data_IF_332063490437
#
_entry.id   IF_332063490437
#
_cell.length_a   1.000
_cell.length_b   1.000
_cell.length_c   1.000
_cell.angle_alpha   90.00
_cell.angle_beta   90.00
_cell.angle_gamma   90.00
#
_symmetry.space_group_name_H-M   'P 1'
#
loop_
_entity.id
_entity.type
_entity.pdbx_description
1 polymer ?
#
# COMPACT_ATOMS: atom_id res chain seq x y z
N UNK A 1 -17.24 9.21 2.83
CA UNK A 1 -18.56 8.47 2.61
C UNK A 1 -19.26 7.72 3.73
N UNK A 2 -18.76 6.56 4.35
CA UNK A 2 -19.26 5.41 5.08
C UNK A 2 -19.29 5.94 6.42
N UNK A 3 -18.39 6.93 7.20
CA UNK A 3 -18.03 7.40 8.18
C UNK A 3 -19.07 8.63 8.21
N UNK A 4 -19.82 9.33 7.13
CA UNK A 4 -20.62 10.55 7.23
C UNK A 4 -21.90 9.88 7.13
N UNK A 5 -22.48 9.04 6.02
CA UNK A 5 -23.05 7.86 6.43
C UNK A 5 -23.59 7.47 7.92
N UNK A 6 -22.71 6.91 8.42
CA UNK A 6 -22.84 6.43 9.96
C UNK A 6 -22.98 7.36 10.85
N UNK A 7 -22.74 8.93 10.68
CA UNK A 7 -22.90 9.86 11.74
C UNK A 7 -24.14 11.02 11.08
N UNK A 8 -24.61 10.84 10.11
CA UNK A 8 -25.65 11.60 9.52
C UNK A 8 -26.73 10.01 9.87
N UNK A 9 -26.82 9.25 9.84
CA UNK A 9 -27.91 8.30 10.49
C UNK A 9 -28.52 7.93 11.56
N UNK A 10 -30.10 8.72 11.60
CA UNK A 10 -30.57 8.79 13.30
C UNK A 10 -31.29 7.30 13.49
N UNK A 11 -31.66 5.99 12.52
CA UNK A 11 -32.32 4.74 12.96
C UNK A 11 -30.90 4.39 14.11
N UNK A 12 -31.88 3.58 14.94
CA UNK A 12 -31.22 2.61 16.04
C UNK A 12 -30.17 1.49 15.49
N UNK A 13 -30.30 1.06 14.65
CA UNK A 13 -29.59 -0.04 13.90
C UNK A 13 -28.74 0.00 12.70
N UNK A 14 -27.64 -0.37 12.86
CA UNK A 14 -26.65 -0.37 11.40
C UNK A 14 -26.42 -1.44 11.28
N UNK A 15 -26.54 -1.53 9.45
CA UNK A 15 -26.23 -3.05 9.25
C UNK A 15 -24.53 -2.93 8.36
N UNK A 16 -23.48 -3.41 8.57
CA UNK A 16 -22.31 -3.61 8.04
C UNK A 16 -21.94 -4.28 7.23
N UNK A 17 -21.55 -4.56 6.23
CA UNK A 17 -20.94 -6.40 5.44
C UNK A 17 -19.68 -5.74 4.89
N UNK A 18 -18.59 -6.27 5.60
CA UNK A 18 -17.55 -6.55 5.29
C UNK A 18 -16.29 -6.71 6.60
N UNK A 19 -14.83 -7.10 6.06
CA UNK A 19 -13.99 -7.21 7.20
C UNK A 19 -14.00 -6.45 8.17
N UNK A 20 -13.81 -6.71 9.44
CA UNK A 20 -13.70 -5.91 10.70
C UNK A 20 -12.74 -4.60 11.01
N UNK A 21 -12.56 -4.57 11.92
CA UNK A 21 -11.56 -3.38 12.62
C UNK A 21 -10.12 -3.51 11.99
N UNK A 22 -9.26 -3.08 11.48
CA UNK A 22 -8.10 -3.70 10.52
C UNK A 22 -8.24 -4.03 8.78
N UNK A 23 -9.38 -4.52 8.21
CA UNK A 23 -9.58 -4.94 7.27
C UNK A 23 -10.03 -3.73 5.95
N UNK A 24 -10.17 -4.40 4.98
CA UNK A 24 -10.29 -3.13 3.63
C UNK A 24 -11.25 -2.90 3.10
N UNK A 25 -12.47 -3.11 3.93
CA UNK A 25 -13.64 -2.58 3.74
C UNK A 25 -14.29 -1.02 3.88
N UNK A 26 -13.72 -0.83 5.28
CA UNK A 26 -13.77 0.53 5.81
C UNK A 26 -13.14 1.57 6.26
N UNK A 27 -12.33 2.35 6.27
CA UNK A 27 -11.50 3.32 7.24
C UNK A 27 -11.54 2.75 8.60
N UNK A 28 -10.43 3.43 9.30
CA UNK A 28 -10.49 3.10 11.15
C UNK A 28 -11.45 4.39 11.45
N UNK A 29 -11.57 5.46 10.84
CA UNK A 29 -12.60 6.66 10.95
C UNK A 29 -13.96 5.84 11.18
N UNK A 30 -14.42 4.95 10.48
CA UNK A 30 -15.62 4.38 10.23
C UNK A 30 -16.01 3.56 11.38
N UNK A 31 -15.05 2.68 12.05
CA UNK A 31 -14.78 2.46 13.30
C UNK A 31 -14.63 2.82 14.30
N UNK A 32 -14.07 3.81 14.55
CA UNK A 32 -13.72 4.82 15.80
C UNK A 32 -15.09 5.40 15.77
N UNK A 33 -16.21 5.81 14.80
CA UNK A 33 -17.29 6.33 14.75
C UNK A 33 -18.27 4.85 15.42
N UNK A 34 -18.20 3.83 14.81
CA UNK A 34 -18.88 2.86 15.51
C UNK A 34 -18.61 2.39 17.00
N UNK A 35 -17.40 2.63 17.37
CA UNK A 35 -17.11 2.29 18.36
C UNK A 35 -17.50 3.54 19.82
N UNK A 36 -17.32 4.93 19.38
CA UNK A 36 -17.93 5.95 19.89
C UNK A 36 -19.19 6.02 20.36
N UNK A 37 -20.24 5.43 19.33
CA UNK A 37 -21.59 5.46 19.73
C UNK A 37 -22.37 4.38 19.72
N UNK A 38 -22.03 2.89 18.76
CA UNK A 38 -22.73 2.06 18.58
C UNK A 38 -21.92 0.64 19.64
N UNK A 39 -23.04 -0.27 19.84
CA UNK A 39 -22.52 -1.55 20.04
C UNK A 39 -22.70 -2.97 19.34
N UNK A 40 -21.61 -3.74 19.07
CA UNK A 40 -21.99 -4.83 18.10
C UNK A 40 -23.00 -5.67 19.17
N UNK A 41 -23.87 -6.64 18.42
CA UNK A 41 -25.12 -7.17 18.63
C UNK A 41 -25.29 -8.27 17.89
N UNK A 42 -25.14 -8.37 16.87
CA UNK A 42 -24.98 -9.72 16.53
C UNK A 42 -23.55 -9.79 15.28
N UNK A 43 -23.22 -10.97 14.50
CA UNK A 43 -22.05 -10.90 14.26
C UNK A 43 -22.65 -12.65 13.29
N UNK A 44 -22.96 -12.02 11.97
CA UNK A 44 -23.32 -13.66 11.04
C UNK A 44 -21.87 -13.78 9.99
N UNK A 45 -21.38 -14.94 10.19
CA UNK A 45 -20.81 -14.96 8.65
C UNK A 45 -21.46 -15.48 7.29
N UNK A 46 -21.14 -14.65 6.23
CA UNK A 46 -21.17 -14.50 5.12
C UNK A 46 -20.08 -15.82 4.27
N UNK A 47 -21.18 -16.37 3.15
CA UNK A 47 -20.23 -16.93 2.21
C UNK A 47 -18.99 -16.07 1.77
N UNK A 48 -18.12 -16.57 2.03
CA UNK A 48 -16.54 -15.54 1.34
C UNK A 48 -15.97 -15.90 0.51
N UNK A 49 -15.33 -14.78 -0.69
CA UNK A 49 -14.09 -15.36 -1.79
C UNK A 49 -13.15 -15.72 -0.82
N UNK A 50 -12.34 -17.02 -1.45
CA UNK A 50 -11.39 -17.32 -0.91
C UNK A 50 -10.17 -16.60 -0.48
N UNK A 51 -10.29 -16.19 1.27
CA UNK A 51 -9.30 -15.32 1.40
C UNK A 51 -9.84 -13.94 2.05
N UNK A 52 -11.12 -13.96 1.82
CA UNK A 52 -11.45 -13.14 2.78
C UNK A 52 -12.43 -13.28 4.01
N UNK A 53 -12.31 -11.97 4.46
CA UNK A 53 -13.08 -12.37 5.67
C UNK A 53 -14.28 -11.81 6.42
N UNK A 54 -15.16 -11.52 5.31
CA UNK A 54 -16.51 -10.55 5.29
C UNK A 54 -17.20 -11.63 6.32
N UNK A 55 -18.29 -10.37 7.10
CA UNK A 55 -19.50 -10.65 7.86
C UNK A 55 -19.90 -10.04 7.99
N UNK A 56 -21.38 -10.04 8.48
CA UNK A 56 -22.63 -9.31 8.60
C UNK A 56 -22.79 -9.04 9.87
N UNK A 57 -22.27 -7.67 10.19
CA UNK A 57 -22.25 -7.17 11.57
C UNK A 57 -23.46 -6.39 12.23
N UNK A 58 -24.37 -6.96 13.10
CA UNK A 58 -25.78 -5.95 13.35
C UNK A 58 -25.04 -5.07 14.33
N UNK A 59 -25.05 -3.42 14.33
CA UNK A 59 -24.65 -2.65 15.59
C UNK A 59 -26.24 -2.07 15.99
N UNK A 60 -26.70 -1.73 17.49
CA UNK A 60 -27.40 -1.42 17.69
C UNK A 60 -26.71 0.07 18.64
N UNK A 61 -27.79 1.04 18.28
CA UNK A 61 -27.02 2.70 19.68
C UNK A 61 -26.18 1.80 20.68
N UNK A 62 -25.75 2.65 21.58
CA UNK A 62 -24.93 2.66 22.69
C UNK A 62 -25.43 3.56 23.48
N UNK A 63 -26.54 2.59 24.73
CA UNK A 63 -27.69 3.20 25.73
C UNK A 63 -25.67 4.18 26.71
N UNK A 64 -27.03 5.37 27.21
CA UNK A 64 -25.73 6.52 27.69
C UNK A 64 -24.69 5.81 29.09
N UNK A 65 -25.60 4.60 29.95
CA UNK A 65 -24.74 3.99 30.65
C UNK A 65 -23.21 2.98 29.72
N UNK A 66 -23.90 2.32 28.89
CA UNK A 66 -23.17 0.88 28.18
C UNK A 66 -22.08 2.55 27.54
N UNK A 67 -21.85 3.15 27.23
CA UNK A 67 -21.23 4.09 26.42
C UNK A 67 -20.24 4.56 26.98
N UNK A 68 -20.43 4.93 28.31
CA UNK A 68 -19.42 5.08 29.66
C UNK A 68 -18.30 4.43 29.91
N UNK A 69 -19.44 3.06 29.81
CA UNK A 69 -18.73 1.76 30.68
C UNK A 69 -17.29 1.54 29.46
N UNK A 70 -17.66 1.64 28.10
CA UNK A 70 -16.86 1.63 27.16
C UNK A 70 -15.65 2.24 27.16
N UNK A 71 -15.91 3.81 27.09
CA UNK A 71 -14.86 4.80 27.58
C UNK A 71 -14.09 4.65 28.60
N UNK A 72 -14.51 4.46 29.48
CA UNK A 72 -13.84 3.99 30.75
C UNK A 72 -12.86 2.51 30.31
N UNK A 73 -13.30 1.61 29.87
CA UNK A 73 -12.38 0.79 29.83
C UNK A 73 -11.44 0.83 28.59
N UNK A 74 -11.85 1.42 27.44
CA UNK A 74 -10.76 2.41 26.55
C UNK A 74 -9.71 2.63 27.35
N UNK A 75 -10.07 3.50 28.08
CA UNK A 75 -9.24 4.48 28.83
C UNK A 75 -8.61 3.66 29.90
N UNK A 76 -8.77 2.95 30.26
CA UNK A 76 -8.02 1.94 30.89
C UNK A 76 -7.01 0.66 30.47
N UNK A 77 -7.10 0.75 29.54
CA UNK A 77 -6.97 -0.06 27.93
C UNK A 77 -5.61 0.73 27.70
N UNK A 78 -5.95 2.09 27.24
CA UNK A 78 -5.11 3.33 27.05
C UNK A 78 -3.77 3.59 28.11
N UNK A 79 -4.38 3.49 29.41
CA UNK A 79 -3.75 3.77 30.66
C UNK A 79 -2.76 2.93 31.16
N UNK A 80 -2.98 1.73 31.07
CA UNK A 80 -1.80 -0.02 31.14
C UNK A 80 -1.29 -0.19 30.13
N UNK A 81 -1.36 0.34 28.76
CA UNK A 81 -0.20 0.63 27.85
C UNK A 81 1.37 1.06 27.84
N UNK A 82 1.34 2.03 28.94
CA UNK A 82 1.91 2.58 29.56
C UNK A 82 3.21 2.48 30.30
N UNK A 83 3.02 1.34 30.83
CA UNK A 83 3.81 0.89 31.83
C UNK A 83 4.74 -0.99 31.44
N UNK A 84 4.16 -1.35 30.23
CA UNK A 84 4.72 -2.57 29.95
C UNK A 84 4.85 -2.30 28.47
N UNK A 85 5.74 -2.33 27.57
CA UNK A 85 5.75 -2.63 26.30
C UNK A 85 6.70 -1.60 25.82
N UNK A 86 7.77 -2.98 25.81
CA UNK A 86 9.02 -2.44 24.85
C UNK A 86 8.53 -3.42 23.38
N UNK A 87 7.91 -2.20 22.56
CA UNK A 87 7.17 -2.79 21.48
C UNK A 87 8.84 -3.03 20.66
N UNK A 88 9.05 -3.87 20.03
CA UNK A 88 10.19 -4.11 19.37
C UNK A 88 10.28 -3.47 18.24
N UNK A 89 10.73 -2.33 18.48
CA UNK A 89 11.28 -1.81 17.09
C UNK A 89 12.31 -2.16 17.03
N UNK A 90 11.56 -3.31 15.61
CA UNK A 90 12.64 -4.14 14.84
C UNK A 90 13.25 -2.56 14.08
N UNK A 91 14.70 -2.17 13.94
CA UNK A 91 14.60 -0.98 12.87
C UNK A 91 14.58 -1.41 11.42
N UNK A 92 14.08 -0.51 10.74
CA UNK A 92 13.67 -0.36 9.28
C UNK A 92 14.78 -1.14 8.90
N UNK A 93 16.06 -0.52 9.34
CA UNK A 93 17.39 -0.60 8.47
C UNK A 93 18.01 -2.51 8.65
N UNK A 94 17.38 -3.17 9.97
CA UNK A 94 17.28 -4.44 10.07
C UNK A 94 16.60 -5.27 9.42
N UNK A 95 15.51 -4.85 8.90
CA UNK A 95 14.50 -5.51 7.83
C UNK A 95 15.09 -5.27 6.42
N UNK A 96 15.11 -3.94 6.05
CA UNK A 96 15.56 -3.63 4.47
C UNK A 96 16.70 -4.19 4.07
N UNK A 97 17.76 -3.55 4.99
CA UNK A 97 19.35 -4.19 4.01
C UNK A 97 19.03 -5.38 3.87
N UNK A 98 19.32 -6.38 4.99
CA UNK A 98 19.05 -7.68 4.60
C UNK A 98 18.42 -8.25 3.68
N UNK A 99 16.77 -7.88 3.53
CA UNK A 99 15.87 -8.20 2.44
C UNK A 99 16.81 -8.07 1.10
N UNK A 100 16.88 -6.47 0.68
CA UNK A 100 17.74 -6.32 -0.43
C UNK A 100 18.95 -6.89 -0.76
N UNK A 101 19.82 -7.61 0.19
CA UNK A 101 20.73 -8.40 0.10
C UNK A 101 20.79 -9.95 -0.21
N UNK A 102 19.03 -10.42 -0.14
CA UNK A 102 18.68 -11.36 -0.08
C UNK A 102 19.09 -12.40 0.80
N UNK A 103 19.55 -12.24 2.17
CA UNK A 103 19.25 -12.99 3.50
C UNK A 103 18.65 -12.77 4.65
N UNK A 104 17.84 -11.79 4.44
CA UNK A 104 16.20 -11.50 4.31
C UNK A 104 14.87 -11.87 4.35
N UNK A 105 13.78 -11.59 5.02
CA UNK A 105 12.79 -11.79 4.47
C UNK A 105 12.10 -10.86 4.64
N UNK A 106 10.98 -10.83 3.95
CA UNK A 106 9.44 -9.95 4.55
C UNK A 106 8.98 -10.51 5.50
N UNK A 107 7.70 -9.34 5.90
CA UNK A 107 6.89 -9.90 7.17
C UNK A 107 5.93 -10.91 6.62
N UNK A 108 6.02 -11.98 5.62
CA UNK A 108 5.47 -12.87 5.35
C UNK A 108 6.44 -14.27 4.83
N UNK A 109 7.90 -13.86 5.34
CA UNK A 109 8.77 -15.09 5.26
C UNK A 109 9.57 -14.88 4.02
N UNK A 110 9.03 -14.78 2.74
CA UNK A 110 9.66 -14.31 1.45
C UNK A 110 10.58 -13.66 1.69
N UNK A 111 11.57 -13.67 1.11
CA UNK A 111 12.56 -13.57 0.09
C UNK A 111 12.66 -12.62 -1.25
N UNK A 112 13.26 -11.95 -1.28
CA UNK A 112 13.18 -11.01 -2.55
C UNK A 112 13.49 -11.57 -3.96
N UNK A 113 14.20 -12.39 -3.71
CA UNK A 113 13.70 -13.10 -5.29
C UNK A 113 12.71 -14.40 -5.14
N UNK A 114 12.44 -14.61 -4.49
CA UNK A 114 10.86 -15.00 -4.21
C UNK A 114 9.39 -14.65 -5.04
N UNK A 115 9.85 -13.10 -4.28
CA UNK A 115 8.76 -11.88 -4.94
C UNK A 115 9.32 -11.89 -6.33
N UNK A 116 10.20 -11.48 -6.40
CA UNK A 116 10.72 -11.00 -8.13
C UNK A 116 10.16 -12.38 -9.28
N UNK A 117 10.23 -13.49 -8.80
CA UNK A 117 9.93 -14.36 -9.37
C UNK A 117 8.07 -15.20 -9.31
N UNK A 118 7.57 -14.09 -8.66
CA UNK A 118 5.91 -13.90 -9.02
C UNK A 118 4.91 -13.87 -10.18
N UNK A 119 4.32 -14.53 -10.61
CA UNK A 119 3.54 -14.53 -12.06
C UNK A 119 2.70 -12.72 -12.05
N UNK A 120 2.00 -12.65 -13.31
CA UNK A 120 1.66 -11.26 -12.99
C UNK A 120 0.14 -11.32 -12.54
N UNK A 121 -0.12 -12.76 -12.14
CA UNK A 121 -1.10 -12.72 -11.38
C UNK A 121 -1.42 -12.98 -9.74
N UNK A 122 -0.34 -13.02 -9.72
CA UNK A 122 0.35 -13.65 -8.00
C UNK A 122 0.84 -11.69 -7.94
N UNK A 123 1.27 -10.96 -8.67
CA UNK A 123 1.85 -9.55 -8.63
C UNK A 123 0.34 -8.75 -8.37
N UNK A 124 -0.62 -9.50 -9.25
CA UNK A 124 -1.63 -8.77 -9.09
C UNK A 124 -2.39 -8.65 -8.00
N UNK A 125 -2.69 -9.91 -7.31
CA UNK A 125 -3.37 -10.53 -6.28
C UNK A 125 -2.71 -10.32 -4.75
N UNK A 126 -1.35 -10.16 -5.18
CA UNK A 126 -0.76 -10.42 -3.66
C UNK A 126 -0.53 -9.01 -3.49
N UNK A 127 -0.74 -7.70 -2.14
CA UNK A 127 -1.09 -6.53 -2.38
C UNK A 127 0.23 -6.05 -1.71
N UNK A 128 0.31 -6.66 -0.88
CA UNK A 128 1.73 -6.26 0.29
C UNK A 128 3.48 -6.45 -0.25
N UNK A 129 3.69 -7.13 -1.37
CA UNK A 129 5.21 -7.36 -1.63
C UNK A 129 5.52 -5.76 -1.91
N UNK A 130 4.95 -4.82 -2.93
CA UNK A 130 4.86 -3.50 -3.22
C UNK A 130 5.91 -2.75 -2.35
N UNK A 131 5.55 -2.77 -1.20
CA UNK A 131 5.84 -2.20 0.29
C UNK A 131 6.73 -2.78 0.35
N UNK A 132 7.70 -3.50 0.25
CA UNK A 132 9.07 -4.08 0.38
C UNK A 132 9.94 -4.02 -0.65
N UNK A 133 9.27 -4.17 -2.10
CA UNK A 133 10.21 -4.32 -3.03
C UNK A 133 10.53 -2.50 -3.10
N UNK A 134 9.34 -1.73 -3.31
CA UNK A 134 9.56 0.07 -3.45
C UNK A 134 9.35 0.68 -1.88
N UNK A 135 10.34 0.56 -0.84
CA UNK A 135 9.92 1.19 -0.03
C UNK A 135 10.09 2.63 0.41
N UNK A 136 9.00 3.59 1.26
CA UNK A 136 8.96 4.90 1.52
C UNK A 136 9.03 5.18 2.84
N UNK A 137 9.35 6.61 2.43
CA UNK A 137 9.34 7.52 3.96
C UNK A 137 7.90 7.53 4.47
N UNK A 138 7.24 7.55 3.72
CA UNK A 138 5.32 7.20 4.03
C UNK A 138 5.31 6.00 4.54
N UNK A 139 4.38 5.99 6.30
CA UNK A 139 4.16 4.38 6.37
C UNK A 139 2.67 4.06 5.82
N UNK A 140 3.00 2.89 5.47
CA UNK A 140 1.75 2.41 4.60
C UNK A 140 1.02 2.43 5.14
N UNK A 141 -0.33 2.74 4.68
CA UNK A 141 -2.00 2.95 5.38
C UNK A 141 -2.54 1.25 5.24
N UNK A 142 -1.81 0.47 4.37
CA UNK A 142 -2.48 -1.03 4.20
C UNK A 142 -1.46 -2.52 5.01
N UNK A 143 0.01 -1.83 5.35
CA UNK A 143 0.72 -2.51 5.97
C UNK A 143 1.66 -1.91 7.10
N UNK A 144 0.99 -2.07 8.70
CA UNK A 144 1.46 -1.17 9.77
C UNK A 144 3.03 -2.10 9.78
N UNK A 145 3.29 -3.31 9.29
CA UNK A 145 4.72 -4.19 9.54
C UNK A 145 6.03 -3.29 7.93
N UNK A 146 5.31 -2.75 7.35
CA UNK A 146 6.24 -2.36 6.01
C UNK A 146 7.28 -1.48 6.46
N UNK A 147 8.62 -2.16 6.46
CA UNK A 147 9.50 -0.93 6.81
C UNK A 147 9.69 0.40 6.17
N UNK A 148 9.67 1.41 7.06
CA UNK A 148 10.14 2.89 5.91
C UNK A 148 11.47 3.09 5.92
N UNK A 149 11.36 3.76 4.64
CA UNK A 149 12.30 3.75 4.53
C UNK A 149 12.92 5.45 4.67
N UNK A 150 13.97 5.63 6.15
CA UNK A 150 14.37 6.48 6.96
C UNK A 150 15.59 7.02 6.09
N UNK A 151 15.70 8.16 6.36
CA UNK A 151 16.93 9.31 5.92
C UNK A 151 18.42 7.91 5.94
N UNK A 152 18.90 7.34 7.07
CA UNK A 152 19.96 6.59 7.48
C UNK A 152 19.60 5.43 5.96
N UNK A 153 18.63 4.78 5.86
CA UNK A 153 18.19 3.62 4.36
C UNK A 153 18.76 4.30 3.20
N UNK A 154 17.91 5.50 2.90
CA UNK A 154 18.16 6.66 1.60
C UNK A 154 19.71 6.63 1.55
N UNK A 155 20.51 6.93 2.32
CA UNK A 155 21.92 7.06 2.52
C UNK A 155 22.60 5.85 2.10
N UNK A 156 21.66 4.54 2.68
CA UNK A 156 22.70 3.51 2.42
C UNK A 156 22.49 3.03 0.71
N UNK A 157 21.09 3.34 0.58
CA UNK A 157 20.93 2.92 -0.97
C UNK A 157 21.78 4.27 -2.11
N UNK A 158 21.73 5.50 -1.34
CA UNK A 158 22.69 6.27 -2.06
C UNK A 158 24.26 6.15 -2.15
N UNK A 159 24.73 5.29 -1.09
CA UNK A 159 26.35 4.68 -1.05
C UNK A 159 26.44 3.41 -1.53
N UNK A 160 25.57 2.40 -1.46
CA UNK A 160 25.56 0.89 -2.17
C UNK A 160 24.83 0.71 -3.64
N UNK A 161 25.57 0.94 -4.66
CA UNK A 161 25.68 0.41 -5.98
C UNK A 161 24.86 -1.21 -5.93
N UNK A 162 24.95 -1.92 -5.48
CA UNK A 162 24.33 -3.24 -5.12
C UNK A 162 23.15 -2.69 -4.48
N UNK A 163 22.48 -2.02 -4.03
CA UNK A 163 21.30 -2.11 -3.43
C UNK A 163 20.07 -1.40 -4.33
N UNK A 164 20.90 -0.65 -4.99
CA UNK A 164 20.73 0.60 -6.47
C UNK A 164 20.19 -0.98 -7.33
N UNK A 165 21.02 -1.49 -7.51
CA UNK A 165 20.67 -2.63 -8.43
C UNK A 165 19.48 -3.89 -8.59
N UNK A 166 19.58 -3.77 -7.11
CA UNK A 166 18.49 -4.40 -6.58
C UNK A 166 17.09 -3.70 -7.03
N UNK A 167 16.77 -2.95 -7.11
CA UNK A 167 15.93 -1.86 -7.07
C UNK A 167 16.26 -1.45 -8.43
N UNK A 168 16.92 -1.92 -9.43
CA UNK A 168 16.49 -1.95 -10.53
C UNK A 168 16.16 -3.00 -11.34
N UNK A 169 16.14 -4.00 -10.79
CA UNK A 169 15.73 -5.45 -11.13
C UNK A 169 14.24 -5.52 -10.45
N UNK A 170 14.13 -4.73 -9.03
CA UNK A 170 12.48 -4.62 -8.58
C UNK A 170 11.70 -3.69 -10.14
N UNK A 171 12.26 -2.77 -10.42
CA UNK A 171 11.95 -1.44 -10.99
C UNK A 171 11.63 -2.58 -12.73
N UNK A 172 12.13 -2.95 -13.22
CA UNK A 172 11.93 -3.85 -14.28
C UNK A 172 11.05 -4.48 -14.08
N UNK A 173 10.67 -5.82 -13.27
CA UNK A 173 10.00 -6.99 -13.24
C UNK A 173 8.81 -5.84 -13.03
N UNK A 174 8.49 -4.96 -12.42
CA UNK A 174 7.02 -3.97 -12.30
C UNK A 174 6.25 -3.62 -13.77
N UNK A 175 7.83 -2.66 -14.19
CA UNK A 175 7.34 -2.10 -15.59
C UNK A 175 6.74 -3.31 -16.75
N UNK A 176 7.40 -4.65 -16.31
CA UNK A 176 6.81 -5.97 -17.51
C UNK A 176 5.27 -6.33 -16.65
N UNK A 177 5.11 -5.95 -15.58
CA UNK A 177 3.80 -5.99 -14.55
C UNK A 177 2.94 -5.46 -15.44
N UNK A 178 3.31 -4.22 -15.25
CA UNK A 178 2.10 -3.00 -16.38
C UNK A 178 2.50 -3.13 -17.72
N UNK A 179 3.06 -4.35 -18.32
CA UNK A 179 3.14 -4.10 -19.85
C UNK A 179 4.13 -3.03 -20.60
N UNK A 180 5.13 -2.86 -19.70
CA UNK A 180 5.77 -1.48 -20.21
C UNK A 180 6.96 -2.35 -20.15
N UNK A 181 7.91 -1.72 -20.72
CA UNK A 181 9.47 -2.04 -21.60
C UNK A 181 10.34 -1.27 -21.03
N UNK A 182 11.34 -1.75 -19.64
CA UNK A 182 13.25 -0.48 -19.52
C UNK A 182 13.71 -0.85 -20.58
N UNK A 183 14.18 -0.12 -21.05
CA UNK A 183 15.44 -0.12 -22.35
C UNK A 183 16.60 0.75 -22.01
N UNK A 184 17.82 0.47 -22.12
CA UNK A 184 19.08 1.53 -22.11
C UNK A 184 19.74 0.69 -20.88
N UNK A 185 20.97 1.48 -20.83
CA UNK A 185 22.31 1.35 -19.99
C UNK A 185 21.93 2.43 -18.43
N UNK A 186 23.12 2.06 -18.06
CA UNK A 186 23.37 3.10 -16.76
C UNK A 186 23.67 4.38 -16.98
N UNK A 187 23.00 5.30 -16.80
CA UNK A 187 22.69 6.77 -17.63
C UNK A 187 21.80 7.34 -18.58
N UNK A 188 21.17 6.03 -18.97
CA UNK A 188 20.50 6.32 -20.65
C UNK A 188 19.35 5.57 -20.47
N UNK A 189 18.30 5.94 -18.72
CA UNK A 189 17.10 5.04 -19.02
C UNK A 189 15.81 5.49 -19.86
N UNK A 190 15.06 4.23 -20.51
CA UNK A 190 14.11 4.73 -21.60
C UNK A 190 13.12 3.51 -20.65
N UNK A 191 11.70 4.07 -20.69
CA UNK A 191 10.34 3.28 -20.54
C UNK A 191 9.63 3.54 -21.85
N UNK A 192 9.38 2.39 -21.84
CA UNK A 192 8.53 2.40 -23.36
C UNK A 192 7.49 1.49 -23.13
N UNK A 193 6.02 1.72 -23.76
CA UNK A 193 4.92 0.18 -23.71
C UNK A 193 5.77 -0.47 -24.49
N UNK A 194 5.28 -2.33 -23.72
CA UNK A 194 5.68 -2.92 -23.77
C UNK A 194 4.76 -3.85 -25.07
N UNK A 195 4.86 -5.40 -26.04
CA UNK A 195 4.03 -5.84 -26.58
C UNK A 195 2.70 -6.61 -26.00
N UNK A 196 3.06 -6.49 -24.45
CA UNK A 196 2.00 -7.08 -23.77
C UNK A 196 1.29 -6.34 -23.15
N UNK A 197 1.35 -4.59 -23.18
CA UNK A 197 0.53 -3.47 -22.70
C UNK A 197 -0.82 -4.15 -22.75
N UNK A 198 -1.72 -4.16 -24.08
CA UNK A 198 -2.96 -4.59 -24.04
C UNK A 198 -3.76 -5.90 -23.32
N UNK A 199 -2.66 -6.70 -22.58
CA UNK A 199 -3.22 -8.12 -22.29
C UNK A 199 -2.85 -7.48 -20.06
N UNK A 200 -1.91 -6.37 -20.30
CA UNK A 200 -2.34 -6.06 -18.97
C UNK A 200 -3.15 -4.59 -18.55
N UNK A 201 -4.15 -4.20 -19.77
CA UNK A 201 -4.74 -2.90 -19.77
C UNK A 201 -6.03 -3.72 -18.37
N UNK A 202 -6.78 -4.69 -18.58
CA UNK A 202 -7.68 -5.06 -17.56
C UNK A 202 -7.08 -4.82 -16.19
N UNK A 203 -6.18 -5.32 -15.71
CA UNK A 203 -5.50 -5.41 -14.76
C UNK A 203 -4.80 -4.24 -14.30
N UNK A 204 -4.11 -3.38 -15.04
CA UNK A 204 -3.54 -2.06 -14.52
C UNK A 204 -4.01 -1.45 -14.61
N UNK A 205 -4.87 -0.93 -16.05
CA UNK A 205 -4.90 0.29 -16.58
C UNK A 205 -6.50 0.82 -16.47
N UNK A 206 -7.35 -0.46 -16.31
CA UNK A 206 -8.68 -0.01 -16.08
C UNK A 206 -9.57 0.45 -14.64
N UNK A 207 -9.88 1.01 -14.87
CA UNK A 207 -10.56 1.72 -14.18
C UNK A 207 -11.71 0.91 -13.41
N UNK A 208 -11.78 0.43 -12.03
CA UNK A 208 -13.05 -0.13 -11.20
C UNK A 208 -13.34 1.21 -10.25
N UNK A 209 -14.85 1.38 -10.52
CA UNK A 209 -15.33 2.96 -9.57
C UNK A 209 -14.48 3.75 -9.24
N UNK A 210 -14.02 4.01 -10.43
CA UNK A 210 -13.19 5.55 -10.41
C UNK A 210 -11.96 5.58 -10.33
N UNK A 211 -11.29 3.99 -9.80
CA UNK A 211 -9.98 4.03 -9.50
C UNK A 211 -9.30 2.81 -9.92
N UNK A 212 -7.81 2.20 -9.84
CA UNK A 212 -7.25 1.04 -9.81
C UNK A 212 -6.14 1.04 -8.32
N UNK A 213 -5.96 0.29 -8.04
CA UNK A 213 -4.74 0.27 -6.77
C UNK A 213 -3.48 -0.29 -7.29
N UNK A 214 -3.10 -0.38 -8.68
CA UNK A 214 -1.94 -0.82 -9.48
C UNK A 214 -1.49 0.97 -9.64
N UNK A 215 -2.47 2.09 -9.88
CA UNK A 215 -2.49 3.36 -9.96
C UNK A 215 -1.39 4.05 -8.43
N UNK A 216 -2.00 3.19 -7.56
CA UNK A 216 -1.29 3.61 -5.97
C UNK A 216 0.07 3.15 -5.98
N UNK A 217 0.11 1.89 -6.47
CA UNK A 217 1.67 1.30 -6.75
C UNK A 217 2.61 2.03 -7.23
N UNK A 218 2.01 2.42 -8.76
CA UNK A 218 3.18 3.24 -9.55
C UNK A 218 3.43 4.55 -9.20
N UNK A 219 2.69 5.17 -8.13
CA UNK A 219 3.40 6.36 -7.04
C UNK A 219 4.11 6.13 -6.84
N UNK A 220 3.62 4.70 -5.70
CA UNK A 220 4.86 4.56 -4.53
C UNK A 220 6.08 4.17 -5.16
N UNK A 221 6.19 3.40 -6.57
CA UNK A 221 7.29 3.04 -7.33
C UNK A 221 8.26 4.45 -7.67
N UNK A 222 7.30 5.53 -8.00
CA UNK A 222 7.67 6.18 -8.33
C UNK A 222 8.44 7.75 -7.46
N UNK A 223 8.03 7.13 -5.76
CA UNK A 223 8.22 7.91 -4.92
C UNK A 223 10.13 7.35 -4.81
N UNK A 224 9.57 5.96 -4.30
CA UNK A 224 10.67 5.08 -4.24
C UNK A 224 11.98 5.46 -4.68
N UNK A 225 11.93 5.63 -6.04
CA UNK A 225 12.92 5.76 -7.52
C UNK A 225 13.81 6.82 -6.74
N UNK A 226 12.80 7.89 -6.51
CA UNK A 226 13.22 9.34 -6.03
C UNK A 226 14.22 9.28 -5.08
N UNK A 227 13.86 8.27 -3.82
CA UNK A 227 14.43 8.58 -2.33
C UNK A 227 15.54 7.79 -2.18
N UNK A 228 15.39 6.69 -3.16
CA UNK A 228 16.50 5.66 -2.99
C UNK A 228 17.64 6.39 -4.64
N UNK A 229 18.23 7.65 -4.96
CA UNK A 229 18.97 7.64 -5.55
C UNK A 229 18.93 7.16 -7.19
N UNK A 230 17.65 6.72 -7.91
CA UNK A 230 17.39 6.70 -9.16
C UNK A 230 16.72 7.35 -9.97
N UNK A 231 17.06 8.78 -10.42
CA UNK A 231 16.89 9.72 -10.40
C UNK A 231 16.32 9.62 -12.78
N UNK A 232 17.31 8.67 -13.18
CA UNK A 232 16.88 8.35 -14.50
C UNK A 232 15.37 7.51 -14.66
N UNK A 233 15.71 6.32 -13.80
CA UNK A 233 14.31 5.81 -13.76
C UNK A 233 12.96 6.17 -13.40
N UNK A 234 13.24 7.23 -12.15
CA UNK A 234 11.95 8.00 -11.91
C UNK A 234 11.33 8.75 -13.37
N UNK A 235 12.32 9.34 -13.62
CA UNK A 235 12.24 10.52 -14.79
C UNK A 235 11.68 9.49 -16.40
N UNK A 236 12.55 8.56 -16.48
CA UNK A 236 12.18 7.84 -17.81
C UNK A 236 10.29 6.77 -17.61
N UNK A 237 10.00 6.45 -15.86
CA UNK A 237 9.11 6.00 -15.62
C UNK A 237 7.59 7.23 -16.02
N UNK A 238 8.15 8.15 -15.50
CA UNK A 238 7.02 9.15 -15.42
C UNK A 238 6.77 9.41 -17.08
N UNK A 239 8.01 10.14 -17.65
CA UNK A 239 7.49 10.17 -19.11
C UNK A 239 6.76 9.16 -19.91
N UNK A 240 6.90 7.88 -19.43
CA UNK A 240 6.40 6.93 -20.42
C UNK A 240 4.72 7.16 -19.77
N UNK A 241 4.14 7.60 -18.45
CA UNK A 241 3.06 7.24 -17.89
C UNK A 241 2.50 8.44 -18.87
N UNK A 242 3.35 9.79 -19.05
CA UNK A 242 2.53 11.02 -19.53
C UNK A 242 2.08 10.67 -21.51
N UNK A 243 3.26 9.91 -21.91
CA UNK A 243 2.75 9.20 -23.48
C UNK A 243 1.72 8.14 -23.57
N UNK A 244 1.77 7.14 -22.54
CA UNK A 244 0.41 6.33 -22.18
C UNK A 244 -0.89 6.94 -22.28
N UNK A 245 -0.98 8.15 -21.29
CA UNK A 245 -1.97 9.08 -21.22
C UNK A 245 -2.37 10.47 -22.55
N UNK A 246 -1.26 10.42 -23.12
CA UNK A 246 -1.45 11.40 -24.44
C UNK A 246 -1.51 10.74 -25.51
N UNK A 247 -1.24 9.86 -25.53
CA UNK A 247 -1.52 8.25 -26.84
C UNK A 247 -3.11 7.87 -26.56
N UNK A 248 -3.81 8.36 -25.30
CA UNK A 248 -4.75 7.61 -25.03
C UNK A 248 -5.30 6.36 -25.17
N UNK A 249 -3.66 5.51 -24.18
CA UNK A 249 -3.70 3.99 -24.59
C UNK A 249 -4.34 3.37 -22.98
N UNK A 250 -4.19 4.25 -22.06
CA UNK A 250 -4.94 3.88 -20.71
C UNK A 250 -6.00 5.07 -20.23
N UNK A 251 -7.17 5.31 -19.64
CA UNK A 251 -7.93 5.98 -19.19
C UNK A 251 -7.27 6.28 -17.56
N UNK A 252 -5.76 6.07 -16.93
CA UNK A 252 -5.41 7.30 -15.78
C UNK A 252 -5.26 8.73 -15.91
N UNK A 253 -5.99 9.38 -16.48
CA UNK A 253 -5.90 10.63 -15.85
C UNK A 253 -6.22 11.47 -14.65
N UNK A 254 -7.34 11.13 -13.41
CA UNK A 254 -7.22 10.64 -12.72
C UNK A 254 -6.19 10.86 -11.46
N UNK A 255 -5.40 9.96 -12.37
CA UNK A 255 -3.69 9.70 -11.55
C UNK A 255 -2.33 10.10 -11.89
N UNK A 256 -2.30 11.15 -13.10
CA UNK A 256 -1.26 11.82 -13.56
C UNK A 256 -0.63 13.01 -12.57
N UNK A 257 -1.94 13.89 -12.23
CA UNK A 257 -1.31 14.89 -11.15
C UNK A 257 -0.49 14.46 -9.95
N UNK A 258 -0.91 13.16 -9.45
CA UNK A 258 -0.43 12.60 -8.70
C UNK A 258 1.04 12.07 -8.71
N UNK A 259 1.01 11.15 -9.54
CA UNK A 259 2.18 10.76 -10.11
C UNK A 259 3.86 11.53 -10.53
N UNK A 260 2.89 12.86 -11.20
CA UNK A 260 3.61 14.03 -11.58
C UNK A 260 4.70 14.52 -10.10
N UNK A 261 3.77 14.95 -9.16
CA UNK A 261 4.26 15.58 -7.65
C UNK A 261 4.93 14.16 -7.21
N UNK A 262 4.91 12.41 -6.96
CA UNK A 262 5.82 11.79 -6.85
C UNK A 262 6.93 11.28 -7.56
N UNK A 263 6.87 11.79 -8.74
CA UNK A 263 7.85 11.94 -9.88
C UNK A 263 9.00 12.83 -9.03
N UNK A 264 8.48 13.69 -8.46
CA UNK A 264 9.32 14.91 -7.79
C UNK A 264 10.52 14.80 -6.50
N UNK A 265 9.75 13.59 -6.05
CA UNK A 265 10.60 13.46 -4.64
C UNK A 265 12.24 13.09 -4.67
N UNK A 266 13.17 13.42 -3.77
CA UNK A 266 14.28 13.49 -4.22
C UNK A 266 15.10 12.68 -2.26
N UNK A 267 16.00 12.10 -2.37
CA UNK A 267 16.43 11.79 -0.90
C UNK A 267 16.78 12.81 -0.20
N UNK A 268 16.20 12.74 0.89
CA UNK A 268 16.51 13.81 2.36
C UNK A 268 18.14 13.34 2.49
N UNK A 269 18.99 14.22 2.05
CA UNK A 269 20.21 14.16 2.28
C UNK A 269 20.78 15.19 3.34
#
# INVERSE_FOLDING_TARGET
MAVEALRAFQGDVVVYVGEGRGGSTAWHSFFDALEAGWVERERVSIPNWHGRTDCLYVYGRASSNTAEKFQAAARALHGAERSSGAASTYNATDLLLPFFRGVGTDSQGRRLAEIRAFSFEEMERVHDYVQWMFPTDEPSMFNLRAPLLTPELQRAFAGDEALRRELRLNFVRFCQFLGLEVQGGEGEVRVAVGPHFQERVPDCWSSMFGGNHNWLRISRVLQCLGLCSLPAEQRALMACLEEVLDAGRARCGSAIAHWRWRAGTAPSL
#
